data_IF_423858461506
#
_entry.id   IF_423858461506
#
_cell.length_a   1.000
_cell.length_b   1.000
_cell.length_c   1.000
_cell.angle_alpha   90.00
_cell.angle_beta   90.00
_cell.angle_gamma   90.00
#
_symmetry.space_group_name_H-M   'P 1'
#
loop_
_entity.id
_entity.type
_entity.pdbx_description
1 polymer ?
#
# COMPACT_ATOMS: atom_id res chain seq x y z
N UNK A 1 12.92 44.96 18.57
CA UNK A 1 13.47 43.83 18.05
C UNK A 1 11.96 42.39 18.82
N UNK A 2 11.43 42.52 18.27
CA UNK A 2 10.63 40.97 18.93
C UNK A 2 11.17 39.89 18.83
N UNK A 3 11.49 39.52 20.07
CA UNK A 3 12.41 38.04 20.23
C UNK A 3 11.69 36.50 19.32
N UNK A 4 11.88 35.68 18.96
CA UNK A 4 11.69 34.88 18.24
C UNK A 4 11.31 33.96 19.19
N UNK A 5 10.83 33.76 20.16
CA UNK A 5 10.51 32.31 20.55
C UNK A 5 10.81 31.39 19.93
N UNK A 6 11.98 30.31 20.49
CA UNK A 6 11.69 28.92 19.82
C UNK A 6 10.27 28.29 19.59
N UNK A 7 9.95 27.92 18.45
CA UNK A 7 8.40 26.78 18.80
C UNK A 7 8.91 25.66 19.66
N UNK A 8 7.59 25.78 20.31
CA UNK A 8 8.01 24.60 21.18
C UNK A 8 7.58 23.51 20.90
N UNK A 9 8.83 22.25 21.04
CA UNK A 9 8.71 20.67 20.20
C UNK A 9 7.31 20.37 20.64
N UNK A 10 6.93 19.91 19.50
CA UNK A 10 5.79 19.27 19.46
C UNK A 10 5.17 18.36 20.38
N UNK A 11 4.65 18.07 21.39
CA UNK A 11 4.20 17.44 22.61
C UNK A 11 4.59 16.09 21.90
N UNK A 12 5.32 15.22 22.79
CA UNK A 12 5.22 13.78 22.41
C UNK A 12 4.20 13.03 22.52
N UNK A 13 3.33 12.50 21.73
CA UNK A 13 2.26 11.30 22.13
C UNK A 13 2.81 9.93 22.42
N UNK A 14 1.87 9.13 23.09
CA UNK A 14 1.92 8.05 23.42
C UNK A 14 2.22 7.21 21.94
N UNK A 15 3.33 6.16 22.12
CA UNK A 15 3.31 4.58 20.56
C UNK A 15 1.70 4.35 20.49
N UNK A 16 1.37 4.33 19.64
CA UNK A 16 0.14 3.33 19.27
C UNK A 16 0.36 1.89 19.70
N UNK A 17 1.29 1.56 19.24
CA UNK A 17 2.16 0.07 19.00
C UNK A 17 3.15 0.15 19.53
N UNK A 18 3.09 -1.17 20.64
CA UNK A 18 4.57 -1.56 21.19
C UNK A 18 5.76 -2.00 20.76
N UNK A 19 5.55 -1.92 19.28
CA UNK A 19 6.80 -2.49 18.72
C UNK A 19 7.36 -1.00 18.04
N UNK A 20 7.31 0.31 18.83
CA UNK A 20 7.41 1.24 18.22
C UNK A 20 8.87 1.43 19.20
N UNK A 21 10.19 1.97 18.51
CA UNK A 21 11.21 2.12 19.45
C UNK A 21 11.12 3.45 19.62
N UNK A 22 10.92 4.39 18.77
CA UNK A 22 10.78 5.91 18.81
C UNK A 22 10.18 6.65 18.36
N UNK A 23 9.66 7.69 18.83
CA UNK A 23 8.72 8.86 18.13
C UNK A 23 9.17 10.12 18.36
N UNK A 24 9.03 9.96 16.45
CA UNK A 24 10.14 11.53 16.27
C UNK A 24 8.78 12.05 15.07
N UNK A 25 7.83 13.27 15.92
CA UNK A 25 6.97 14.01 15.18
C UNK A 25 7.00 14.26 13.89
N UNK A 26 5.79 14.25 13.27
CA UNK A 26 5.82 14.83 12.23
C UNK A 26 4.57 16.15 12.26
N UNK A 27 4.93 17.48 11.68
CA UNK A 27 3.51 18.24 11.90
C UNK A 27 2.48 17.78 10.74
N UNK A 28 3.11 16.99 9.68
CA UNK A 28 2.38 16.86 8.33
C UNK A 28 1.28 16.09 8.68
N UNK A 29 -0.05 16.39 9.21
CA UNK A 29 -1.23 15.57 9.67
C UNK A 29 -2.21 16.36 9.88
N UNK A 30 -3.21 15.56 9.95
CA UNK A 30 -4.71 16.28 10.20
C UNK A 30 -5.55 15.62 11.13
N UNK A 31 -7.13 16.07 11.09
CA UNK A 31 -7.92 15.27 11.40
C UNK A 31 -8.43 14.19 10.55
N UNK A 32 -9.01 12.93 10.70
CA UNK A 32 -9.90 11.93 10.00
C UNK A 32 -11.35 12.24 9.85
N UNK A 33 -11.30 12.49 8.10
CA UNK A 33 -12.43 13.24 7.88
C UNK A 33 -13.42 11.94 7.18
N UNK A 34 -14.77 12.02 7.93
CA UNK A 34 -15.65 11.27 7.75
C UNK A 34 -15.73 9.63 8.09
N UNK A 35 -15.19 9.26 8.79
CA UNK A 35 -14.73 8.19 9.89
C UNK A 35 -14.41 8.03 11.03
N UNK A 36 -14.76 7.12 11.88
CA UNK A 36 -14.34 6.65 12.84
C UNK A 36 -12.87 6.49 13.29
N UNK A 37 -12.04 5.74 12.19
CA UNK A 37 -11.07 5.32 12.64
C UNK A 37 -10.37 5.05 10.94
N UNK A 38 -8.88 4.04 11.14
CA UNK A 38 -8.59 3.77 9.88
C UNK A 38 -9.09 2.25 10.01
N UNK A 39 -9.53 2.09 8.81
CA UNK A 39 -9.82 0.31 8.36
C UNK A 39 -8.55 -0.13 7.07
N UNK A 40 -7.75 0.79 6.93
CA UNK A 40 -6.63 0.42 5.61
C UNK A 40 -5.31 0.16 6.13
N UNK A 41 -4.56 -0.84 5.76
CA UNK A 41 -3.09 -0.59 5.79
C UNK A 41 -2.70 -0.02 4.50
N UNK A 42 -1.91 0.50 4.31
CA UNK A 42 -1.28 1.35 2.80
C UNK A 42 0.45 1.18 3.06
N UNK A 43 1.58 -0.34 2.56
CA UNK A 43 2.92 -0.24 2.38
C UNK A 43 2.96 0.66 1.20
N UNK A 44 4.33 1.78 1.52
CA UNK A 44 5.46 2.27 0.96
C UNK A 44 6.40 2.21 0.94
N UNK A 45 7.53 2.32 0.11
CA UNK A 45 8.99 2.49 -0.21
C UNK A 45 9.32 4.03 0.19
N UNK A 46 10.04 4.37 0.60
CA UNK A 46 10.88 5.94 1.13
C UNK A 46 11.03 6.17 -0.45
N UNK A 47 11.68 5.56 -1.28
CA UNK A 47 11.93 6.45 -2.64
C UNK A 47 13.03 7.14 -2.65
N UNK A 48 14.20 6.99 -1.20
CA UNK A 48 15.31 7.34 -1.48
C UNK A 48 16.51 7.22 -0.72
N UNK A 49 17.64 7.39 -1.27
CA UNK A 49 18.57 6.85 -0.84
C UNK A 49 19.15 6.86 0.90
N UNK A 50 18.66 7.53 1.47
CA UNK A 50 19.06 7.71 2.88
C UNK A 50 17.66 7.92 3.19
N UNK A 51 17.47 6.79 4.14
CA UNK A 51 16.22 6.99 5.36
C UNK A 51 16.62 7.94 6.43
N UNK A 52 17.45 8.82 6.18
CA UNK A 52 17.66 9.69 7.59
C UNK A 52 16.97 10.78 6.85
N UNK A 53 17.29 10.73 5.51
CA UNK A 53 16.80 12.22 4.58
C UNK A 53 15.31 11.68 3.99
N UNK A 54 14.88 10.83 3.83
CA UNK A 54 13.26 10.30 4.00
C UNK A 54 12.54 10.94 5.45
N UNK A 55 13.33 10.39 6.28
CA UNK A 55 12.39 10.77 7.47
C UNK A 55 12.47 12.53 8.20
N UNK A 56 13.41 12.97 7.73
CA UNK A 56 13.64 14.57 7.48
C UNK A 56 12.79 15.40 6.76
N UNK A 57 12.45 14.33 5.60
CA UNK A 57 11.61 15.05 4.35
C UNK A 57 9.77 14.59 4.82
N UNK A 58 9.31 13.54 5.92
CA UNK A 58 8.21 13.16 6.03
C UNK A 58 8.23 14.12 7.14
N UNK A 59 8.75 14.62 7.87
CA UNK A 59 8.92 15.52 9.27
C UNK A 59 9.17 17.58 8.68
N UNK A 60 9.60 17.30 7.57
CA UNK A 60 9.46 18.89 6.78
C UNK A 60 7.97 19.21 6.28
N UNK A 61 7.55 20.76 7.41
CA UNK A 61 6.18 21.41 7.15
C UNK A 61 6.05 21.70 5.78
N UNK A 62 6.84 22.23 5.16
CA UNK A 62 7.08 22.44 3.75
C UNK A 62 6.71 21.33 2.57
N UNK A 63 7.17 20.10 2.78
CA UNK A 63 6.61 19.18 1.61
C UNK A 63 5.67 18.64 1.94
N UNK A 64 4.51 18.78 2.82
CA UNK A 64 3.08 18.83 3.23
C UNK A 64 2.74 16.73 2.79
N UNK A 65 3.69 16.58 3.62
CA UNK A 65 4.01 14.33 3.53
C UNK A 65 4.35 13.89 4.85
N UNK A 66 3.72 12.96 5.42
CA UNK A 66 4.18 12.01 5.93
C UNK A 66 3.20 10.84 5.98
N UNK A 67 3.92 10.00 6.84
CA UNK A 67 3.63 8.43 7.15
C UNK A 67 3.49 8.41 8.80
N UNK A 68 2.49 7.21 9.15
CA UNK A 68 2.75 7.11 10.47
C UNK A 68 3.62 6.80 11.52
N UNK A 69 4.60 5.17 10.43
CA UNK A 69 5.36 4.37 10.73
C UNK A 69 6.53 4.78 9.86
N UNK A 70 8.23 5.15 10.05
CA UNK A 70 8.40 4.41 9.26
C UNK A 70 9.57 3.56 9.47
N UNK A 71 9.94 2.18 8.99
CA UNK A 71 10.49 0.87 9.29
C UNK A 71 11.89 0.83 8.85
N UNK A 72 13.14 0.58 9.22
CA UNK A 72 14.53 1.53 8.64
C UNK A 72 14.92 0.09 8.56
N UNK A 73 16.33 -0.18 7.83
CA UNK A 73 16.60 -1.22 7.43
C UNK A 73 16.57 -2.26 8.20
N UNK A 74 17.13 -2.04 9.44
CA UNK A 74 17.69 -2.80 10.64
C UNK A 74 16.73 -3.17 11.46
N UNK A 75 15.43 -2.99 10.94
CA UNK A 75 14.15 -3.00 11.45
C UNK A 75 13.70 -2.32 12.65
N UNK A 76 14.45 -1.28 13.04
CA UNK A 76 13.73 0.09 14.15
C UNK A 76 12.77 0.67 13.22
N UNK A 77 11.79 0.53 14.24
CA UNK A 77 10.53 1.08 13.71
C UNK A 77 9.89 2.57 14.88
N UNK A 78 10.32 3.63 13.82
CA UNK A 78 9.98 4.79 14.05
C UNK A 78 8.23 5.03 14.04
N UNK A 79 7.69 5.57 14.86
CA UNK A 79 6.54 6.19 14.78
C UNK A 79 6.59 7.81 14.28
N UNK A 80 5.74 8.68 13.31
CA UNK A 80 5.81 9.98 12.91
C UNK A 80 4.34 10.57 13.13
N UNK A 81 3.22 10.27 12.67
CA UNK A 81 2.03 10.67 12.94
C UNK A 81 1.14 9.40 13.95
N UNK A 82 0.56 9.68 14.97
CA UNK A 82 -0.10 9.25 15.80
C UNK A 82 -1.54 8.71 15.29
N UNK A 83 -1.72 7.20 15.01
CA UNK A 83 -2.74 6.27 14.46
C UNK A 83 -4.57 7.05 14.25
N UNK A 84 -4.74 7.77 15.47
CA UNK A 84 -6.40 8.53 15.59
C UNK A 84 -5.94 9.83 14.15
N UNK A 85 -4.63 10.18 13.98
CA UNK A 85 -4.62 11.31 12.76
C UNK A 85 -4.50 11.01 11.79
N UNK A 86 -5.15 11.64 10.67
CA UNK A 86 -4.61 11.41 9.38
C UNK A 86 -3.41 12.14 8.94
N UNK A 87 -2.55 11.26 8.69
CA UNK A 87 -1.17 11.22 8.28
C UNK A 87 -1.37 11.65 5.98
N UNK A 88 -0.40 12.06 5.83
CA UNK A 88 -0.65 12.08 4.53
C UNK A 88 0.48 11.99 3.43
N UNK A 89 0.16 10.45 2.91
CA UNK A 89 1.00 9.50 2.80
C UNK A 89 0.47 8.91 1.17
N UNK A 90 -1.02 9.13 0.94
CA UNK A 90 -1.63 8.41 0.03
C UNK A 90 -2.11 9.11 -1.12
N UNK A 91 -1.90 10.35 -1.34
CA UNK A 91 -2.22 11.19 -2.17
C UNK A 91 -3.64 11.73 -2.58
N UNK A 92 -3.52 11.64 -4.22
CA UNK A 92 -4.45 11.32 -5.11
C UNK A 92 -4.73 9.96 -5.29
N UNK A 93 -5.55 9.58 -4.59
CA UNK A 93 -6.04 7.69 -4.53
C UNK A 93 -7.38 7.42 -4.53
N UNK A 94 -7.52 6.44 -4.89
CA UNK A 94 -8.74 5.32 -5.09
C UNK A 94 -8.59 4.32 -4.95
N UNK A 95 -9.97 3.37 -4.12
CA UNK A 95 -10.22 2.18 -3.39
C UNK A 95 -11.52 1.69 -3.44
N UNK A 96 -11.90 0.84 -3.46
CA UNK A 96 -12.86 0.38 -3.82
C UNK A 96 -14.12 1.92 -3.62
N UNK A 97 -14.46 2.90 -4.83
CA UNK A 97 -15.21 4.23 -4.72
C UNK A 97 -14.58 5.24 -3.77
N UNK A 98 -13.54 4.67 -2.94
CA UNK A 98 -12.96 5.91 -1.44
C UNK A 98 -11.67 6.71 -1.79
N UNK A 99 -12.51 7.71 -1.87
CA UNK A 99 -11.20 8.77 -2.60
C UNK A 99 -9.92 9.51 -1.65
N UNK A 100 -10.13 9.88 -0.06
CA UNK A 100 -9.40 10.02 0.69
C UNK A 100 -9.04 8.62 1.99
N UNK A 101 -8.29 8.12 0.68
CA UNK A 101 -7.16 7.12 1.37
C UNK A 101 -6.49 7.39 2.86
N UNK A 102 -6.15 8.37 2.77
CA UNK A 102 -5.20 9.26 3.87
C UNK A 102 -6.23 9.06 5.01
N UNK A 103 -7.65 9.69 4.57
CA UNK A 103 -8.47 9.36 6.26
C UNK A 103 -8.97 7.91 6.73
N UNK A 104 -8.74 6.85 5.77
CA UNK A 104 -9.03 5.42 5.85
C UNK A 104 -7.68 4.62 6.55
N UNK A 105 -6.74 5.38 6.33
CA UNK A 105 -5.36 4.36 6.58
C UNK A 105 -4.48 4.59 6.93
N UNK A 106 -3.75 3.55 7.43
CA UNK A 106 -2.41 4.00 8.41
C UNK A 106 -1.52 3.29 6.94
N UNK A 107 -0.65 4.28 7.25
CA UNK A 107 0.30 4.38 6.01
C UNK A 107 1.77 3.97 6.73
N UNK A 108 2.67 2.83 6.71
CA UNK A 108 3.88 2.57 6.78
C UNK A 108 4.98 2.39 5.91
N UNK A 109 5.98 3.41 5.99
CA UNK A 109 6.77 3.96 4.77
C UNK A 109 8.16 2.91 5.06
N UNK A 110 8.77 2.11 4.09
CA UNK A 110 9.56 0.92 4.34
C UNK A 110 10.82 1.33 3.64
N UNK A 111 11.62 2.21 4.44
CA UNK A 111 13.34 2.22 4.11
C UNK A 111 13.93 1.39 3.15
N UNK A 112 13.83 2.21 1.82
CA UNK A 112 14.15 1.30 0.50
C UNK A 112 14.35 2.31 -0.54
N UNK A 113 15.51 2.54 -1.17
CA UNK A 113 15.36 3.63 -2.51
C UNK A 113 14.91 3.12 -3.75
N UNK A 114 14.20 2.17 -3.81
CA UNK A 114 13.22 1.76 -5.08
C UNK A 114 13.75 1.75 -5.98
N UNK A 115 12.83 1.77 -6.85
CA UNK A 115 13.20 1.41 -8.88
C UNK A 115 14.07 2.17 -9.22
N UNK A 116 13.77 3.91 -8.71
CA UNK A 116 14.80 5.24 -8.90
C UNK A 116 16.12 4.54 -8.78
N UNK A 117 16.57 3.58 -7.84
CA UNK A 117 18.00 3.00 -7.45
C UNK A 117 18.29 1.80 -7.36
N UNK A 118 17.33 1.22 -8.23
CA UNK A 118 17.65 -0.41 -8.87
C UNK A 118 16.61 -1.23 -7.84
N UNK A 119 15.91 -1.32 -7.22
CA UNK A 119 14.91 -2.06 -6.06
C UNK A 119 15.86 -3.29 -5.91
N UNK A 120 16.70 -2.48 -4.75
CA UNK A 120 17.45 -3.62 -3.97
C UNK A 120 16.70 -4.40 -3.02
N UNK A 121 16.65 -5.65 -2.92
CA UNK A 121 15.80 -6.36 -1.98
C UNK A 121 15.95 -5.61 -0.51
N UNK A 122 14.23 -5.90 0.28
CA UNK A 122 14.27 -5.67 2.11
C UNK A 122 15.12 -6.49 2.42
N UNK A 123 15.93 -5.89 3.57
CA UNK A 123 16.58 -7.13 4.44
C UNK A 123 15.63 -7.55 5.17
N UNK A 124 15.85 -9.12 5.71
CA UNK A 124 15.01 -9.61 6.31
C UNK A 124 14.45 -9.59 7.85
N UNK A 125 15.33 -9.01 8.23
CA UNK A 125 15.10 -8.07 9.66
C UNK A 125 14.18 -6.96 9.68
N UNK A 126 14.33 -6.34 8.44
CA UNK A 126 13.08 -4.94 8.11
C UNK A 126 11.98 -5.81 7.81
N UNK A 127 12.08 -6.60 6.98
CA UNK A 127 10.53 -7.20 6.67
C UNK A 127 10.02 -8.14 7.99
N UNK A 128 10.61 -8.54 9.00
CA UNK A 128 9.77 -8.99 10.01
C UNK A 128 9.75 -8.09 11.00
N UNK A 129 10.66 -7.15 11.20
CA UNK A 129 9.66 -5.67 11.78
C UNK A 129 8.51 -5.25 11.17
N UNK A 130 8.28 -5.22 9.61
CA UNK A 130 6.96 -4.95 8.81
C UNK A 130 6.26 -5.78 9.52
N UNK A 131 6.23 -6.73 9.32
CA UNK A 131 5.52 -7.97 9.80
C UNK A 131 4.77 -7.97 10.86
N UNK A 132 5.61 -8.43 11.95
CA UNK A 132 5.05 -7.81 13.83
C UNK A 132 4.20 -6.08 13.46
N UNK A 133 5.05 -5.24 13.07
CA UNK A 133 4.13 -4.31 13.35
C UNK A 133 3.01 -4.09 12.42
N UNK A 134 2.65 -4.80 11.04
CA UNK A 134 1.45 -5.10 10.35
C UNK A 134 0.43 -5.81 11.14
N UNK A 135 0.66 -7.00 11.63
CA UNK A 135 -0.08 -7.92 12.94
C UNK A 135 -0.78 -7.44 13.67
N UNK A 136 -0.17 -6.40 14.99
CA UNK A 136 -0.39 -5.97 15.61
C UNK A 136 -0.94 -4.81 15.29
N UNK A 137 -1.51 -4.08 14.10
CA UNK A 137 -2.12 -2.70 13.59
C UNK A 137 -3.25 -3.62 12.72
N UNK A 138 -3.33 -4.68 12.09
CA UNK A 138 -4.44 -5.16 11.98
C UNK A 138 -5.84 -5.73 12.68
N UNK A 139 -4.93 -6.43 13.42
CA UNK A 139 -5.57 -6.84 15.02
C UNK A 139 -6.00 -5.85 15.80
N UNK A 140 -5.50 -4.91 16.17
CA UNK A 140 -6.09 -3.64 16.87
C UNK A 140 -7.03 -3.09 16.09
N UNK A 141 -7.22 -2.78 14.39
CA UNK A 141 -7.88 -1.96 13.94
C UNK A 141 -8.87 -3.01 13.27
N UNK A 142 -8.90 -3.87 12.92
CA UNK A 142 -9.79 -5.03 12.78
C UNK A 142 -9.73 -4.62 11.08
N UNK A 143 -8.67 -4.84 10.51
CA UNK A 143 -8.58 -4.66 8.94
C UNK A 143 -8.74 -5.60 8.60
N UNK A 144 -9.43 -5.70 7.31
CA UNK A 144 -9.57 -6.60 6.22
C UNK A 144 -8.77 -7.19 5.75
N UNK A 145 -8.45 -8.29 5.35
CA UNK A 145 -7.19 -8.87 4.33
C UNK A 145 -6.82 -8.14 2.86
N UNK A 146 -8.20 -7.67 2.51
CA UNK A 146 -8.07 -6.91 0.94
C UNK A 146 -8.01 -5.56 1.93
N UNK A 147 -7.77 -4.95 2.55
CA UNK A 147 -7.48 -3.79 2.66
C UNK A 147 -6.22 -3.61 3.48
N UNK A 148 -5.28 -4.11 3.16
CA UNK A 148 -4.11 -4.10 3.33
C UNK A 148 -3.25 -4.13 1.54
N UNK A 149 -2.95 -2.83 1.16
CA UNK A 149 -3.11 -2.50 -0.09
C UNK A 149 -1.61 -1.77 -0.10
N UNK A 150 -0.66 -2.05 -1.59
CA UNK A 150 0.47 -1.42 -1.84
C UNK A 150 -0.50 0.16 -2.36
N UNK A 151 0.75 0.84 -1.91
CA UNK A 151 0.79 2.64 -2.75
C UNK A 151 0.09 2.61 -4.33
N UNK A 152 0.79 1.41 -4.56
CA UNK A 152 0.01 1.43 -6.41
C UNK A 152 -1.11 1.03 -6.49
N UNK A 153 -1.50 0.02 -5.52
CA UNK A 153 -2.84 -0.64 -5.56
C UNK A 153 -4.20 0.68 -5.66
N UNK A 154 -3.89 1.85 -4.64
CA UNK A 154 -4.50 2.96 -4.47
C UNK A 154 -4.44 4.31 -5.82
N UNK A 155 -3.15 4.19 -6.13
CA UNK A 155 -2.76 4.73 -6.89
C UNK A 155 -2.09 4.15 -8.38
N UNK A 156 -2.64 3.63 -8.87
CA UNK A 156 -2.02 3.09 -10.27
C UNK A 156 -1.53 4.14 -11.47
N UNK A 157 -0.62 3.85 -11.88
CA UNK A 157 0.23 4.53 -13.00
C UNK A 157 0.77 5.81 -12.65
N UNK A 158 0.29 6.42 -11.23
CA UNK A 158 1.15 7.41 -10.19
C UNK A 158 2.51 7.11 -9.19
N UNK A 159 2.03 5.77 -8.91
CA UNK A 159 3.03 5.02 -7.91
C UNK A 159 3.69 3.39 -8.07
N UNK A 160 4.37 3.39 -7.73
CA UNK A 160 4.88 1.69 -7.90
C UNK A 160 5.44 1.09 -6.52
N UNK A 161 5.59 2.13 -5.60
CA UNK A 161 5.62 1.45 -4.14
C UNK A 161 4.43 0.95 -3.61
N UNK A 162 4.73 -0.32 -2.69
CA UNK A 162 6.04 -0.61 -2.35
C UNK A 162 6.83 -1.68 -3.48
N UNK A 163 6.42 -1.81 -4.58
CA UNK A 163 7.25 -2.47 -5.48
C UNK A 163 6.45 -4.03 -5.89
N UNK A 164 7.22 -4.64 -6.59
CA UNK A 164 7.30 -6.22 -7.15
C UNK A 164 8.45 -7.20 -5.99
N UNK A 165 9.13 -6.26 -5.65
CA UNK A 165 10.24 -7.21 -4.90
C UNK A 165 9.91 -7.10 -3.59
N UNK A 166 8.45 -6.89 -3.35
CA UNK A 166 7.76 -6.42 -1.79
C UNK A 166 7.59 -8.18 -1.57
N UNK A 167 7.89 -8.35 -0.46
CA UNK A 167 7.60 -10.65 -0.04
C UNK A 167 6.39 -10.14 0.57
N UNK A 168 4.89 -10.07 -0.14
CA UNK A 168 3.77 -10.06 -0.01
C UNK A 168 3.42 -11.47 1.06
N UNK A 169 4.19 -12.19 0.54
CA UNK A 169 4.24 -14.25 0.86
C UNK A 169 4.33 -13.96 2.23
N UNK A 170 5.50 -13.39 3.12
CA UNK A 170 5.85 -13.00 4.22
C UNK A 170 5.05 -12.73 4.89
N UNK A 171 4.06 -11.52 4.75
CA UNK A 171 3.00 -10.83 5.64
C UNK A 171 2.01 -12.05 5.39
N UNK A 172 1.62 -12.42 4.26
CA UNK A 172 0.00 -12.98 4.39
C UNK A 172 0.53 -14.77 5.01
N UNK A 173 1.16 -15.15 5.19
CA UNK A 173 1.58 -16.32 6.18
C UNK A 173 1.24 -16.10 7.96
N UNK A 174 1.80 -15.31 7.99
CA UNK A 174 1.27 -14.58 9.49
C UNK A 174 0.14 -13.72 9.18
N UNK A 175 -1.23 -14.17 8.45
CA UNK A 175 -2.82 -13.58 8.39
C UNK A 175 -2.62 -12.13 8.08
N UNK A 176 -1.87 -11.25 7.39
CA UNK A 176 -1.75 -9.98 6.77
C UNK A 176 -1.95 -10.01 5.38
N UNK A 177 -2.97 -9.40 5.18
CA UNK A 177 -3.20 -9.65 3.27
C UNK A 177 -3.64 -10.28 2.95
N UNK A 178 -4.53 -9.87 1.98
CA UNK A 178 -5.39 -11.00 1.03
C UNK A 178 -4.55 -11.31 0.28
N UNK A 179 -3.90 -12.54 -0.19
CA UNK A 179 -2.93 -13.30 -1.40
C UNK A 179 -3.64 -14.71 -1.76
N UNK A 180 -2.87 -14.88 -3.11
CA UNK A 180 -3.11 -16.09 -3.31
C UNK A 180 -2.42 -16.96 -4.27
N UNK A 181 -1.76 -18.13 -4.70
CA UNK A 181 -0.83 -18.74 -5.16
C UNK A 181 -0.65 -18.07 -6.92
N UNK A 182 0.54 -17.19 -7.32
CA UNK A 182 0.48 -16.78 -8.55
C UNK A 182 0.22 -18.16 -9.10
N UNK A 183 -0.30 -17.65 -10.43
CA UNK A 183 -0.48 -18.54 -11.66
C UNK A 183 0.66 -18.92 -12.42
N UNK A 184 1.51 -20.03 -12.53
CA UNK A 184 2.52 -19.83 -13.29
C UNK A 184 2.29 -19.16 -14.68
N UNK A 185 2.91 -18.41 -15.13
CA UNK A 185 3.05 -18.22 -16.91
C UNK A 185 2.74 -19.34 -17.60
N UNK A 186 1.69 -19.08 -18.29
CA UNK A 186 1.52 -20.08 -19.47
C UNK A 186 1.30 -19.67 -21.48
N UNK A 187 0.99 -20.14 -21.91
CA UNK A 187 0.79 -19.62 -23.84
C UNK A 187 -0.46 -19.85 -23.36
N UNK A 188 -1.32 -19.00 -23.75
CA UNK A 188 -2.34 -18.57 -24.42
C UNK A 188 -3.07 -17.52 -24.49
N UNK A 189 -4.62 -16.90 -24.96
CA UNK A 189 -4.85 -15.64 -24.84
C UNK A 189 -4.49 -14.61 -24.08
N UNK A 190 -4.05 -13.04 -24.34
CA UNK A 190 -3.98 -11.79 -23.31
C UNK A 190 -4.29 -10.77 -23.96
N UNK A 191 -4.76 -10.12 -23.07
CA UNK A 191 -5.35 -8.80 -23.52
C UNK A 191 -4.18 -7.35 -23.43
N UNK A 192 -3.84 -6.52 -24.00
CA UNK A 192 -3.42 -5.52 -24.05
C UNK A 192 -3.94 -4.12 -24.57
N UNK A 193 -3.06 -3.09 -24.89
CA UNK A 193 -3.69 -1.47 -24.83
C UNK A 193 -4.28 -1.26 -26.22
N UNK A 194 -5.36 -1.38 -26.56
CA UNK A 194 -5.77 -1.08 -28.12
C UNK A 194 -6.34 -1.98 -27.90
N UNK A 195 -6.86 -2.91 -27.59
CA UNK A 195 -7.84 -3.84 -27.69
C UNK A 195 -9.19 -3.75 -27.06
N UNK A 196 -10.26 -4.16 -27.58
CA UNK A 196 -11.57 -4.22 -27.20
C UNK A 196 -12.73 -5.55 -27.17
N UNK A 197 -13.54 -5.42 -26.43
CA UNK A 197 -14.72 -6.12 -26.69
C UNK A 197 -14.82 -6.56 -25.16
N UNK A 198 -15.97 -7.35 -25.17
CA UNK A 198 -16.30 -8.25 -23.89
C UNK A 198 -15.84 -8.76 -22.68
N UNK A 199 -14.58 -9.63 -23.66
CA UNK A 199 -13.50 -10.03 -22.51
C UNK A 199 -12.73 -9.30 -21.73
N UNK A 200 -12.69 -8.00 -22.42
CA UNK A 200 -11.86 -6.68 -21.82
C UNK A 200 -12.59 -6.21 -20.48
N UNK A 201 -14.34 -6.28 -20.84
CA UNK A 201 -15.24 -5.79 -20.11
C UNK A 201 -14.83 -6.94 -18.72
N UNK A 202 -15.36 -7.80 -18.79
CA UNK A 202 -14.99 -9.23 -17.77
C UNK A 202 -13.87 -8.82 -17.11
N UNK A 203 -12.67 -8.87 -17.50
CA UNK A 203 -11.21 -8.37 -16.72
C UNK A 203 -11.61 -7.13 -16.12
N UNK A 204 -12.30 -6.06 -16.64
CA UNK A 204 -12.37 -4.75 -15.87
C UNK A 204 -13.26 -4.69 -14.61
N UNK A 205 -14.39 -5.60 -15.37
CA UNK A 205 -15.44 -6.04 -13.93
C UNK A 205 -14.47 -6.94 -13.09
N UNK A 206 -13.41 -7.62 -12.81
CA UNK A 206 -13.05 -8.05 -11.75
C UNK A 206 -12.26 -7.43 -11.19
N UNK A 207 -11.58 -6.47 -11.90
CA UNK A 207 -10.45 -5.64 -11.27
C UNK A 207 -10.97 -4.43 -10.22
N UNK A 208 -12.29 -3.88 -10.83
CA UNK A 208 -13.50 -3.00 -10.22
C UNK A 208 -13.80 -3.93 -8.67
N UNK A 209 -14.33 -4.67 -8.99
CA UNK A 209 -14.39 -5.68 -8.35
C UNK A 209 -14.01 -6.00 -7.11
N UNK A 210 -12.71 -6.11 -7.26
CA UNK A 210 -11.75 -6.60 -6.26
C UNK A 210 -11.64 -5.10 -6.05
N UNK A 211 -11.65 -4.20 -6.24
CA UNK A 211 -11.34 -2.56 -5.74
C UNK A 211 -10.72 -1.48 -6.12
N UNK A 212 -10.12 -1.77 -7.45
CA UNK A 212 -9.45 -1.30 -8.44
C UNK A 212 -10.27 0.18 -9.46
N UNK A 213 -10.17 1.43 -8.96
CA UNK A 213 -10.61 2.14 -10.29
C UNK A 213 -9.98 1.99 -11.63
N UNK A 214 -11.08 1.24 -11.81
CA UNK A 214 -10.98 1.19 -13.48
C UNK A 214 -12.16 1.35 -13.87
N UNK A 215 -12.16 1.72 -15.59
CA UNK A 215 -13.60 2.46 -16.40
C UNK A 215 -14.08 0.72 -16.71
N UNK A 216 -15.29 0.13 -16.34
CA UNK A 216 -15.59 -0.78 -17.05
C UNK A 216 -16.46 -0.62 -18.35
N UNK A 217 -15.84 -1.09 -19.68
CA UNK A 217 -16.53 -0.29 -20.68
C UNK A 217 -16.03 -1.03 -22.02
N UNK A 218 -14.94 -2.32 -21.83
CA UNK A 218 -14.63 -3.41 -22.92
C UNK A 218 -13.72 -2.63 -23.29
N UNK A 219 -12.67 -1.88 -23.08
CA UNK A 219 -11.77 -0.90 -23.87
C UNK A 219 -10.20 -1.01 -23.16
N UNK A 220 -9.58 -1.59 -23.64
CA UNK A 220 -8.12 -1.34 -22.99
C UNK A 220 -7.53 -0.50 -23.20
N UNK A 221 -7.69 0.67 -22.45
CA UNK A 221 -6.91 2.08 -21.98
C UNK A 221 -5.78 1.79 -21.51
N UNK A 222 -4.86 3.43 -21.89
CA UNK A 222 -4.04 3.42 -20.51
C UNK A 222 -4.06 3.32 -19.33
N UNK A 223 -5.90 3.46 -19.01
CA UNK A 223 -5.89 2.89 -16.84
C UNK A 223 -6.02 2.00 -16.83
N UNK A 224 -6.66 1.02 -18.05
CA UNK A 224 -6.62 -0.72 -18.00
C UNK A 224 -5.36 -0.74 -18.02
N UNK A 225 -4.39 -0.65 -18.71
CA UNK A 225 -2.82 -0.99 -18.66
C UNK A 225 -2.16 -0.44 -17.20
N UNK A 226 -2.33 0.74 -16.54
CA UNK A 226 -2.20 0.98 -15.34
C UNK A 226 -2.31 0.25 -13.71
N UNK A 227 -3.59 0.17 -14.06
CA UNK A 227 -4.33 -0.95 -13.20
C UNK A 227 -3.78 -2.44 -13.21
N UNK A 228 -3.43 -2.96 -14.41
CA UNK A 228 -3.26 -4.04 -14.91
C UNK A 228 -1.70 -4.30 -14.05
N UNK A 229 -0.97 -3.54 -14.28
CA UNK A 229 0.33 -3.30 -13.91
C UNK A 229 0.38 -2.75 -12.22
N UNK A 230 -0.13 -2.31 -11.69
CA UNK A 230 -0.46 -2.34 -10.34
C UNK A 230 -1.02 -3.52 -9.40
N UNK A 231 -1.78 -4.13 -10.62
CA UNK A 231 -2.56 -5.71 -9.96
C UNK A 231 -1.21 -6.72 -9.71
N UNK A 232 -0.06 -6.31 -11.20
CA UNK A 232 1.05 -7.34 -11.30
C UNK A 232 1.27 -7.12 -10.58
N UNK A 233 2.24 -6.24 -9.33
CA UNK A 233 2.82 -5.54 -8.69
C UNK A 233 2.73 -6.29 -6.89
N UNK A 234 1.36 -6.42 -6.97
CA UNK A 234 1.35 -7.10 -5.76
C UNK A 234 0.98 -8.30 -6.15
N UNK A 235 0.28 -8.74 -6.85
CA UNK A 235 -0.38 -10.51 -7.25
C UNK A 235 0.10 -11.29 -7.92
N UNK A 236 1.19 -10.64 -8.87
CA UNK A 236 1.83 -11.52 -10.31
C UNK A 236 3.57 -11.07 -10.46
N UNK A 237 3.65 -11.14 -9.47
CA UNK A 237 5.45 -10.31 -9.73
C UNK A 237 6.32 -10.93 -10.44
N UNK A 238 5.72 -12.04 -10.67
CA UNK A 238 6.84 -12.92 -11.67
C UNK A 238 7.21 -11.97 -12.98
N UNK A 239 6.25 -11.57 -13.33
CA UNK A 239 6.06 -10.54 -14.59
C UNK A 239 5.25 -9.23 -14.65
N UNK A 240 5.76 -8.01 -14.71
CA UNK A 240 5.16 -6.90 -14.48
C UNK A 240 5.35 -5.58 -16.20
N UNK A 241 4.21 -6.21 -16.50
CA UNK A 241 4.18 -5.68 -18.00
C UNK A 241 2.92 -5.20 -18.47
N UNK A 242 2.12 -4.79 -17.62
CA UNK A 242 0.51 -4.75 -18.21
C UNK A 242 0.08 -5.26 -18.95
N UNK A 243 0.34 -6.29 -19.37
CA UNK A 243 -0.32 -7.19 -20.40
C UNK A 243 -0.98 -8.26 -19.70
N UNK A 244 -2.62 -8.21 -19.52
CA UNK A 244 -2.85 -9.42 -19.27
C UNK A 244 -3.36 -10.55 -19.79
N UNK A 245 -2.25 -11.48 -19.06
CA UNK A 245 -1.94 -12.44 -19.71
C UNK A 245 -2.60 -13.91 -19.28
N UNK A 246 -2.89 -14.89 -19.08
CA UNK A 246 -3.39 -16.18 -18.84
C UNK A 246 -3.31 -16.37 -17.60
N UNK A 247 -2.15 -15.99 -16.94
CA UNK A 247 -1.65 -16.04 -15.19
C UNK A 247 -2.29 -14.88 -14.63
N UNK A 248 -2.05 -13.39 -14.74
CA UNK A 248 -3.05 -12.58 -14.72
C UNK A 248 -4.13 -12.37 -14.59
N UNK A 249 -4.57 -13.02 -15.48
CA UNK A 249 -6.24 -13.36 -15.39
C UNK A 249 -6.52 -14.37 -14.69
N UNK A 250 -5.75 -15.72 -14.48
CA UNK A 250 -6.44 -16.57 -13.46
C UNK A 250 -6.20 -16.39 -11.93
N UNK A 251 -4.99 -15.48 -11.84
CA UNK A 251 -5.05 -15.03 -9.99
C UNK A 251 -5.68 -13.89 -9.95
N UNK A 252 -6.56 -13.04 -10.80
CA UNK A 252 -7.32 -12.00 -10.33
C UNK A 252 -8.39 -12.95 -9.98
N UNK A 253 -9.33 -14.18 -10.88
CA UNK A 253 -10.21 -14.72 -10.60
C UNK A 253 -10.35 -15.44 -9.41
N UNK A 254 -9.10 -16.04 -8.75
CA UNK A 254 -8.99 -16.41 -7.89
C UNK A 254 -9.24 -15.59 -6.54
N UNK A 255 -8.26 -14.58 -6.69
CA UNK A 255 -8.73 -13.21 -5.92
C UNK A 255 -9.97 -13.24 -5.21
N UNK A 256 -10.59 -12.86 -7.09
CA UNK A 256 -11.85 -12.76 -6.64
C UNK A 256 -12.87 -13.47 -5.82
N UNK A 257 -13.05 -14.83 -6.16
CA UNK A 257 -13.27 -16.04 -5.63
C UNK A 257 -12.86 -16.35 -4.08
N UNK A 258 -11.71 -16.07 -3.38
CA UNK A 258 -11.88 -15.92 -2.50
C UNK A 258 -11.87 -14.71 -1.31
N UNK A 259 -12.25 -14.03 -2.05
CA UNK A 259 -13.13 -12.80 -1.11
C UNK A 259 -14.12 -12.96 -0.59
N UNK A 260 -14.30 -12.62 0.71
CA UNK A 260 -15.47 -13.07 1.52
C UNK A 260 -15.63 -14.55 2.12
N UNK A 261 -14.70 -15.35 1.07
CA UNK A 261 -14.80 -16.88 2.09
C UNK A 261 -14.46 -17.43 3.25
N UNK A 262 -13.56 -16.27 3.86
CA UNK A 262 -13.23 -16.01 5.33
C UNK A 262 -14.04 -15.67 6.40
N UNK A 263 -15.47 -15.59 5.73
CA UNK A 263 -16.62 -15.01 6.64
C UNK A 263 -17.48 -15.75 7.25
N UNK A 264 -17.36 -17.57 6.48
CA UNK A 264 -18.25 -18.37 6.57
C UNK A 264 -17.66 -19.54 7.51
N UNK A 265 -16.66 -19.61 8.09
CA UNK A 265 -15.68 -20.68 9.07
C UNK A 265 -16.18 -20.80 10.23
N UNK A 266 -16.97 -19.81 10.62
CA UNK A 266 -17.33 -20.12 12.14
C UNK A 266 -19.12 -20.16 12.12
N UNK A 267 -19.44 -20.82 12.05
CA UNK A 267 -20.86 -21.69 12.40
C UNK A 267 -21.03 -23.00 13.21
#
# INVERSE_FOLDING_TARGET
MPSSDPAAPASAFPADSRMVSAILPSPNHGARLGVEGPDMLVLHYTGMESTDEAIAWLRDPERQVSAHYVVREDGTILQLVPEARRAWHAGASCWAGARDINSLSIGIEIANPGHDFGAPPFPDRQIEAVTALAVDIVIRRRIAPERVLAHSDVAPGRKQDPGEIFPWEVLHRHGVGHLVAEEPASDGRYFMRGEHGQPIEALQAMLAFYGYDVPVNGSFCARTEEVVTAFQRHFRRARVDGIADVSTLATLYRLCRSRGADVGAEG
#
